data_IF_514831191161
#
_entry.id   IF_514831191161
#
_cell.length_a   1.000
_cell.length_b   1.000
_cell.length_c   1.000
_cell.angle_alpha   90.00
_cell.angle_beta   90.00
_cell.angle_gamma   90.00
#
_symmetry.space_group_name_H-M   'P 1'
#
loop_
_entity.id
_entity.type
_entity.pdbx_description
1 polymer ?
#
# COMPACT_ATOMS: atom_id res chain seq x y z
N UNK A 1 3.36 8.19 1.58
CA UNK A 1 4.21 9.50 2.03
C UNK A 1 2.31 10.41 2.08
N UNK A 2 2.09 10.42 3.17
CA UNK A 2 0.36 11.00 3.49
C UNK A 2 0.31 12.14 2.66
N UNK A 3 1.01 12.80 2.73
CA UNK A 3 1.15 14.54 2.29
C UNK A 3 0.10 14.92 3.61
N UNK A 4 -0.03 16.45 3.96
CA UNK A 4 0.08 17.38 2.44
C UNK A 4 1.61 17.78 2.26
N UNK A 5 2.77 17.39 3.12
CA UNK A 5 3.92 18.05 2.77
C UNK A 5 4.53 16.40 2.78
N UNK A 6 5.97 17.12 2.44
CA UNK A 6 7.24 15.48 2.26
C UNK A 6 7.11 14.90 1.25
N UNK A 7 6.44 15.19 0.10
CA UNK A 7 6.75 14.99 -1.36
C UNK A 7 7.82 15.52 -1.69
N UNK A 8 8.36 14.50 -2.68
CA UNK A 8 9.75 14.82 -3.60
C UNK A 8 9.54 14.81 -5.17
N UNK A 9 9.96 15.14 -6.11
CA UNK A 9 9.79 14.92 -7.68
C UNK A 9 10.04 12.86 -7.24
N UNK A 10 10.91 12.39 -6.85
CA UNK A 10 11.52 11.43 -6.42
C UNK A 10 10.41 10.64 -5.67
N UNK A 11 9.63 10.99 -4.72
CA UNK A 11 8.81 10.34 -3.69
C UNK A 11 7.46 10.99 -3.44
N UNK A 12 6.60 11.59 -4.55
CA UNK A 12 5.90 12.54 -4.44
C UNK A 12 4.88 12.10 -3.12
N UNK A 13 3.47 12.85 -2.89
CA UNK A 13 2.92 12.64 -1.98
C UNK A 13 1.76 11.85 -2.52
N UNK A 14 1.43 10.85 -1.90
CA UNK A 14 0.40 9.76 -2.44
C UNK A 14 1.08 8.25 -2.28
N UNK A 15 2.57 8.38 -3.02
CA UNK A 15 3.34 6.97 -2.96
C UNK A 15 3.63 6.11 -1.99
N UNK A 16 3.03 4.86 -1.81
CA UNK A 16 3.13 4.03 -0.62
C UNK A 16 3.23 2.67 -1.07
N UNK A 17 4.18 2.40 -0.37
CA UNK A 17 4.92 0.54 -0.64
C UNK A 17 3.87 0.13 0.15
N UNK A 18 3.56 -1.26 0.09
CA UNK A 18 3.03 -1.92 0.56
C UNK A 18 3.68 -3.52 0.41
N UNK A 19 3.96 -4.23 1.59
CA UNK A 19 4.71 -5.31 1.90
C UNK A 19 3.67 -6.37 2.04
N UNK A 20 3.62 -7.59 1.97
CA UNK A 20 3.25 -9.08 2.41
C UNK A 20 4.12 -10.04 2.39
N UNK A 21 4.57 -10.20 3.75
CA UNK A 21 5.34 -11.74 3.67
C UNK A 21 4.35 -12.64 4.39
N UNK A 22 5.13 -14.02 4.12
CA UNK A 22 4.65 -15.23 4.76
C UNK A 22 5.81 -16.04 4.84
N UNK A 23 5.90 -17.50 5.78
CA UNK A 23 7.22 -18.35 5.63
C UNK A 23 7.10 -18.99 4.19
N UNK A 24 5.23 -19.52 3.77
CA UNK A 24 5.83 -20.45 2.79
C UNK A 24 5.62 -19.51 1.25
N UNK A 25 5.80 -18.57 1.01
CA UNK A 25 5.67 -17.63 0.09
C UNK A 25 7.12 -16.21 -0.17
N UNK A 26 7.59 -16.13 -1.53
CA UNK A 26 8.14 -15.10 -1.58
C UNK A 26 7.54 -14.20 -0.84
N UNK A 27 7.94 -13.18 -0.50
CA UNK A 27 7.20 -11.52 -0.02
C UNK A 27 7.35 -10.91 -1.18
N UNK A 28 5.96 -10.03 -1.04
CA UNK A 28 5.77 -9.32 -2.33
C UNK A 28 5.70 -7.48 -1.81
N UNK A 29 5.74 -7.19 -2.72
CA UNK A 29 5.83 -5.35 -2.53
C UNK A 29 5.37 -4.80 -3.80
N UNK A 30 3.89 -4.43 -3.32
CA UNK A 30 3.38 -2.94 -4.42
C UNK A 30 3.38 -2.07 -4.16
N UNK A 31 3.91 -1.35 -5.31
CA UNK A 31 3.70 0.23 -5.29
C UNK A 31 2.46 0.77 -5.43
N UNK A 32 1.96 1.58 -4.88
CA UNK A 32 0.35 2.14 -4.81
C UNK A 32 0.52 4.00 -4.81
N UNK A 33 -0.09 4.77 -5.88
CA UNK A 33 -0.48 6.12 -6.09
C UNK A 33 -1.55 6.61 -5.74
N UNK A 34 -1.56 6.94 -4.67
CA UNK A 34 -3.08 7.76 -3.62
C UNK A 34 -3.08 8.93 -4.09
N UNK A 35 -4.29 9.18 -4.48
CA UNK A 35 -5.07 11.00 -4.54
C UNK A 35 -5.84 10.77 -3.45
N UNK A 36 -5.50 12.64 -2.96
CA UNK A 36 -6.50 12.95 -1.74
C UNK A 36 -5.63 13.12 -0.78
N UNK A 37 -6.45 14.14 0.22
CA UNK A 37 -5.55 14.35 1.38
C UNK A 37 -5.35 13.49 2.51
N UNK A 38 -4.62 13.99 3.75
CA UNK A 38 -3.88 13.00 4.73
C UNK A 38 -5.01 12.03 5.19
N UNK A 39 -5.86 12.32 5.36
CA UNK A 39 -6.64 10.78 6.16
C UNK A 39 -7.44 10.03 4.73
N UNK A 40 -7.56 10.02 3.69
CA UNK A 40 -7.85 9.33 2.34
C UNK A 40 -7.06 8.86 1.84
N UNK A 41 -5.64 9.09 2.15
CA UNK A 41 -4.79 8.21 1.70
C UNK A 41 -4.17 7.18 2.29
N UNK A 42 -4.70 7.50 3.80
CA UNK A 42 -4.53 6.17 4.99
C UNK A 42 -5.93 5.36 4.81
N UNK A 43 -6.83 5.41 4.79
CA UNK A 43 -8.05 4.90 4.56
C UNK A 43 -7.80 4.14 2.87
N UNK A 44 -7.05 4.39 1.95
CA UNK A 44 -6.80 3.94 0.45
C UNK A 44 -5.79 3.08 1.05
N UNK A 45 -5.23 2.92 1.27
CA UNK A 45 -3.61 2.17 1.62
C UNK A 45 -4.18 0.90 2.66
N UNK A 46 -5.16 1.77 3.69
CA UNK A 46 -5.34 0.39 4.56
C UNK A 46 -6.07 -0.67 3.77
N UNK A 47 -7.08 -0.38 3.15
CA UNK A 47 -7.97 -1.15 2.43
C UNK A 47 -7.00 -1.75 1.62
N UNK A 48 -6.40 -1.10 0.29
CA UNK A 48 -5.48 -1.94 -0.07
C UNK A 48 -4.47 -2.84 0.02
N UNK A 49 -4.23 -3.04 1.74
CA UNK A 49 -3.44 -4.12 2.25
C UNK A 49 -3.97 -5.13 2.48
N UNK A 50 -5.65 -4.52 3.05
CA UNK A 50 -6.38 -5.54 3.52
C UNK A 50 -6.49 -6.80 1.97
N UNK A 51 -6.76 -5.78 1.20
CA UNK A 51 -7.25 -6.37 -0.08
C UNK A 51 -6.55 -7.15 -0.87
N UNK A 52 -4.96 -7.15 -0.26
CA UNK A 52 -3.92 -7.64 -0.98
C UNK A 52 -3.62 -9.06 -0.03
N UNK A 53 -3.97 -8.71 1.31
CA UNK A 53 -3.93 -10.43 1.98
C UNK A 53 -5.00 -10.68 2.01
N UNK A 54 -6.14 -10.29 1.70
CA UNK A 54 -7.43 -11.03 0.87
C UNK A 54 -6.96 -11.92 -0.17
N UNK A 55 -6.22 -11.09 -1.24
CA UNK A 55 -6.52 -12.42 -1.91
C UNK A 55 -5.29 -13.28 -2.02
N UNK A 56 -4.14 -12.85 -1.15
CA UNK A 56 -3.14 -13.92 -1.15
C UNK A 56 -3.67 -15.06 -0.26
N UNK A 57 -4.70 -14.92 0.65
CA UNK A 57 -5.24 -15.88 1.46
C UNK A 57 -5.99 -17.14 0.62
N UNK A 58 -6.69 -16.68 -0.43
CA UNK A 58 -7.75 -17.08 -1.86
C UNK A 58 -6.87 -18.05 -2.20
N UNK A 59 -5.59 -17.44 -2.72
CA UNK A 59 -4.55 -18.61 -3.56
C UNK A 59 -3.86 -19.74 -2.61
N UNK A 60 -4.20 -19.67 -1.19
CA UNK A 60 -4.00 -20.69 -0.15
C UNK A 60 -5.10 -21.37 -0.35
N UNK A 61 -6.26 -21.36 -0.78
CA UNK A 61 -7.17 -22.36 -0.51
C UNK A 61 -7.47 -23.08 -1.91
#
# INVERSE_FOLDING_TARGET
IAGPTGGTPKKPVGLVYIGLASDNKPTQVKEYHFKGQRLKIKEEAANKALSLLKQFLKDDT
#
